data_IF_815577184052
#
_entry.id   IF_815577184052
#
_cell.length_a   1.000
_cell.length_b   1.000
_cell.length_c   1.000
_cell.angle_alpha   90.00
_cell.angle_beta   90.00
_cell.angle_gamma   90.00
#
_symmetry.space_group_name_H-M   'P 1'
#
loop_
_entity.id
_entity.type
_entity.pdbx_description
1 polymer ?
#
# COMPACT_ATOMS: atom_id res chain seq x y z
N UNK A 1 -12.73 10.46 28.51
CA UNK A 1 -12.47 10.62 27.05
C UNK A 1 -11.14 10.39 26.43
N UNK A 2 -10.03 10.71 26.45
CA UNK A 2 -9.07 10.76 26.40
C UNK A 2 -8.57 9.24 25.87
N UNK A 3 -8.74 8.34 26.74
CA UNK A 3 -8.38 6.71 26.90
C UNK A 3 -9.08 5.91 25.81
N UNK A 4 -10.36 6.47 25.61
CA UNK A 4 -11.68 5.99 24.52
C UNK A 4 -10.97 6.41 23.16
N UNK A 5 -10.94 7.94 22.54
CA UNK A 5 -9.75 8.41 21.46
C UNK A 5 -8.68 8.01 21.89
N UNK A 6 -7.53 7.45 22.53
CA UNK A 6 -6.28 6.75 22.34
C UNK A 6 -6.69 5.20 21.73
N UNK A 7 -8.02 4.35 22.03
CA UNK A 7 -7.92 3.30 21.85
C UNK A 7 -8.67 2.88 20.24
N UNK A 8 -8.79 4.20 19.98
CA UNK A 8 -9.70 4.25 18.47
C UNK A 8 -8.53 4.24 17.54
N UNK A 9 -7.70 5.33 18.01
CA UNK A 9 -6.65 5.80 17.67
C UNK A 9 -5.40 4.40 16.84
N UNK A 10 -5.72 3.79 18.14
CA UNK A 10 -4.86 2.55 18.12
C UNK A 10 -5.25 1.53 17.29
N UNK A 11 -6.70 1.31 17.12
CA UNK A 11 -7.20 0.18 16.31
C UNK A 11 -7.47 0.72 15.22
N UNK A 12 -7.51 2.16 14.66
CA UNK A 12 -7.37 2.46 13.04
C UNK A 12 -6.22 2.32 12.68
N UNK A 13 -5.00 2.29 13.62
CA UNK A 13 -3.77 2.43 12.93
C UNK A 13 -3.18 0.89 12.61
N UNK A 14 -3.80 0.00 13.66
CA UNK A 14 -3.54 -1.68 13.59
C UNK A 14 -4.91 -2.24 12.68
N UNK A 15 -5.50 -1.69 12.01
CA UNK A 15 -6.34 -2.03 11.05
C UNK A 15 -5.83 -1.95 9.41
N UNK A 16 -5.31 -0.75 9.38
CA UNK A 16 -4.49 0.31 8.53
C UNK A 16 -3.25 -0.62 8.15
N UNK A 17 -2.45 -1.01 9.34
CA UNK A 17 -1.12 -1.42 9.09
C UNK A 17 -1.22 -3.31 8.73
N UNK A 18 -2.52 -3.63 8.82
CA UNK A 18 -3.07 -4.95 8.66
C UNK A 18 -3.27 -4.41 7.60
N UNK A 19 -3.94 -4.14 6.77
CA UNK A 19 -4.59 -4.12 5.53
C UNK A 19 -3.27 -3.13 4.60
N UNK A 20 -2.33 -3.30 5.07
CA UNK A 20 -1.20 -2.93 4.00
C UNK A 20 -0.55 -3.80 3.88
N UNK A 21 -0.27 -4.76 5.16
CA UNK A 21 0.66 -5.50 5.13
C UNK A 21 0.21 -6.93 3.83
N UNK A 22 -1.48 -7.17 4.21
CA UNK A 22 -2.07 -7.68 3.13
C UNK A 22 -2.30 -7.68 1.62
N UNK A 23 -2.33 -6.44 1.56
CA UNK A 23 -1.98 -5.95 0.43
C UNK A 23 -0.58 -5.83 -0.52
N UNK A 24 0.57 -6.13 0.42
CA UNK A 24 2.20 -5.74 -0.02
C UNK A 24 2.55 -7.69 0.03
N UNK A 25 2.11 -8.28 0.80
CA UNK A 25 2.14 -9.70 0.62
C UNK A 25 1.09 -10.85 0.13
N UNK A 26 0.35 -9.85 -0.84
CA UNK A 26 -0.85 -10.90 -1.69
C UNK A 26 0.56 -10.56 -2.93
N UNK A 27 1.01 -11.81 -3.82
CA UNK A 27 1.87 -11.77 -4.69
C UNK A 27 1.18 -10.87 -5.96
N UNK A 28 0.14 -10.51 -6.41
CA UNK A 28 -0.34 -9.16 -7.30
C UNK A 28 0.22 -8.60 -7.25
N UNK A 29 0.79 -7.92 -8.24
CA UNK A 29 1.87 -6.84 -8.48
C UNK A 29 0.73 -6.26 -9.05
N UNK A 30 0.29 -4.83 -7.74
CA UNK A 30 -0.81 -3.91 -8.02
C UNK A 30 -0.64 -3.37 -9.32
N UNK A 31 0.81 -3.25 -9.90
CA UNK A 31 0.72 -2.26 -11.17
C UNK A 31 0.28 -3.02 -12.20
N UNK A 32 0.45 -4.51 -11.78
CA UNK A 32 -0.20 -5.73 -12.97
C UNK A 32 -1.47 -5.84 -13.10
N UNK A 33 -2.32 -5.59 -11.83
CA UNK A 33 -3.65 -5.98 -11.18
C UNK A 33 -4.11 -4.95 -11.57
N UNK A 34 -3.54 -3.56 -11.95
CA UNK A 34 -4.26 -2.13 -12.48
C UNK A 34 -3.93 -1.88 -13.98
N UNK A 35 -2.72 -2.32 -14.09
CA UNK A 35 -2.80 -2.16 -15.80
C UNK A 35 -3.18 -3.49 -17.19
N UNK A 36 -3.33 -4.61 -16.11
CA UNK A 36 -3.97 -6.33 -16.93
C UNK A 36 -2.32 -6.65 -17.05
N UNK A 37 -2.78 -7.89 -17.55
CA UNK A 37 -1.30 -8.97 -17.50
C UNK A 37 -0.90 -8.90 -18.64
N UNK A 38 -1.17 -8.26 -19.68
CA UNK A 38 -0.87 -7.72 -21.35
C UNK A 38 0.11 -6.20 -21.07
N UNK A 39 0.27 -5.54 -19.76
CA UNK A 39 0.80 -4.02 -19.80
C UNK A 39 1.99 -4.13 -20.32
N UNK A 40 2.81 -3.21 -21.38
CA UNK A 40 3.87 -3.33 -21.67
C UNK A 40 4.90 -3.41 -20.25
N UNK A 41 6.15 -3.87 -20.76
CA UNK A 41 7.20 -3.74 -19.34
C UNK A 41 7.27 -2.99 -18.79
N UNK A 42 7.42 -1.41 -20.01
CA UNK A 42 8.17 -0.18 -19.84
C UNK A 42 6.78 0.64 -19.08
N UNK A 43 5.99 0.58 -19.10
CA UNK A 43 4.24 0.91 -18.55
C UNK A 43 4.65 0.51 -17.41
N UNK A 44 4.82 -1.04 -16.60
CA UNK A 44 4.85 -1.10 -15.25
C UNK A 44 5.49 -0.52 -14.72
N UNK A 45 6.89 -0.77 -15.52
CA UNK A 45 8.26 -0.01 -14.40
C UNK A 45 7.55 1.66 -14.12
N UNK A 46 7.38 2.23 -15.46
CA UNK A 46 6.43 3.86 -15.21
C UNK A 46 5.80 3.89 -14.03
N UNK A 47 4.71 3.32 -14.52
CA UNK A 47 3.74 2.99 -13.22
C UNK A 47 3.97 3.12 -11.70
N UNK A 48 4.59 1.94 -11.84
CA UNK A 48 5.64 1.49 -10.59
C UNK A 48 6.20 2.81 -9.85
N UNK A 49 6.96 3.33 -10.26
CA UNK A 49 7.73 4.68 -10.13
C UNK A 49 6.58 5.69 -9.97
N UNK A 50 5.68 5.76 -10.42
CA UNK A 50 4.60 7.24 -10.29
C UNK A 50 3.75 6.73 -9.11
N UNK A 51 3.58 5.30 -8.84
CA UNK A 51 2.92 5.41 -7.43
C UNK A 51 3.66 5.31 -6.59
N UNK A 52 4.64 5.31 -6.21
CA UNK A 52 5.89 4.99 -5.31
C UNK A 52 6.28 3.41 -4.95
N UNK A 53 6.02 2.62 -5.53
CA UNK A 53 6.09 1.18 -5.23
C UNK A 53 8.00 0.93 -5.29
N UNK A 54 8.50 1.92 -5.64
CA UNK A 54 9.87 1.65 -5.55
C UNK A 54 10.56 2.25 -4.14
N UNK A 55 9.86 2.77 -3.71
CA UNK A 55 9.74 3.35 -2.05
C UNK A 55 10.30 2.58 -1.07
N UNK A 56 10.85 2.88 0.04
CA UNK A 56 10.72 2.12 0.91
C UNK A 56 9.61 1.90 1.89
N UNK A 57 9.55 0.86 2.55
CA UNK A 57 7.82 0.77 2.92
C UNK A 57 7.42 1.28 3.79
N UNK A 58 8.37 2.31 5.13
CA UNK A 58 7.97 3.33 5.38
C UNK A 58 7.10 3.82 4.30
N UNK A 59 7.35 4.48 3.26
CA UNK A 59 7.05 5.74 2.72
C UNK A 59 6.09 5.13 1.78
N UNK A 60 6.26 3.94 1.65
CA UNK A 60 4.44 3.41 0.86
C UNK A 60 3.44 3.17 1.98
N UNK A 61 3.99 2.92 3.34
CA UNK A 61 2.92 3.05 4.46
C UNK A 61 2.14 4.77 4.13
N UNK A 62 3.15 5.87 4.24
CA UNK A 62 2.38 6.69 4.12
C UNK A 62 1.41 7.24 3.07
N UNK A 63 2.40 6.96 2.03
CA UNK A 63 1.59 6.93 0.77
C UNK A 63 0.14 6.33 0.72
N UNK A 64 0.33 5.09 1.30
CA UNK A 64 -1.73 4.19 1.60
C UNK A 64 -2.45 5.02 2.60
N UNK A 65 -1.80 5.90 3.63
CA UNK A 65 -2.69 6.29 4.62
C UNK A 65 -3.04 7.36 4.28
#
# INVERSE_FOLDING_TARGET
MARRAALTVFVIFGVTLVTFVISHVVPADPVVAYLGEHAPPALVEKVRHQIGLDRPLPVQYLIYL
#
